data_IF_608073894709
#
_entry.id   IF_608073894709
#
_cell.length_a   1.000
_cell.length_b   1.000
_cell.length_c   1.000
_cell.angle_alpha   90.00
_cell.angle_beta   90.00
_cell.angle_gamma   90.00
#
_symmetry.space_group_name_H-M   'P 1'
#
loop_
_entity.id
_entity.type
_entity.pdbx_description
1 polymer ?
#
# COMPACT_ATOMS: atom_id res chain seq x y z
N UNK A 1 -16.61 -4.61 24.84
CA UNK A 1 -15.29 -3.77 24.78
C UNK A 1 -15.84 -3.04 22.88
N UNK A 2 -14.69 -2.31 22.41
CA UNK A 2 -14.86 -2.12 20.95
C UNK A 2 -13.42 -2.63 20.87
N UNK A 3 -13.66 -3.89 19.54
CA UNK A 3 -12.53 -4.02 19.06
C UNK A 3 -12.13 -4.01 17.58
N UNK A 4 -11.45 -3.30 16.85
CA UNK A 4 -11.22 -3.16 15.33
C UNK A 4 -10.18 -4.21 15.00
N UNK A 5 -10.44 -4.58 14.24
CA UNK A 5 -9.28 -5.57 13.23
C UNK A 5 -9.49 -5.24 11.61
N UNK A 6 -8.16 -4.78 11.41
CA UNK A 6 -7.59 -5.30 10.24
C UNK A 6 -6.65 -6.20 9.81
N UNK A 7 -6.96 -6.55 8.04
CA UNK A 7 -5.79 -7.39 7.12
C UNK A 7 -5.23 -5.54 6.68
N UNK A 8 -4.19 -6.44 5.56
CA UNK A 8 -3.75 -5.84 4.52
C UNK A 8 -5.04 -6.38 3.37
N UNK A 9 -5.10 -5.03 2.67
CA UNK A 9 -5.67 -5.34 0.97
C UNK A 9 -5.40 -6.39 0.79
N UNK A 10 -5.71 -6.96 -0.30
CA UNK A 10 -5.03 -7.85 -1.29
C UNK A 10 -4.83 -7.22 -2.57
N UNK A 11 -3.42 -7.39 -3.40
CA UNK A 11 -3.78 -6.79 -4.73
C UNK A 11 -3.75 -7.91 -5.62
N UNK A 12 -5.00 -7.33 -6.41
CA UNK A 12 -6.07 -8.07 -7.48
C UNK A 12 -5.68 -8.36 -8.43
N UNK A 13 -3.88 -7.89 -8.81
CA UNK A 13 -4.03 -8.64 -9.96
C UNK A 13 -3.62 -10.20 -10.62
N UNK A 14 -3.55 -11.06 -9.84
CA UNK A 14 -3.47 -12.27 -10.07
C UNK A 14 -4.83 -12.78 -9.08
N UNK A 15 -4.93 -14.29 -9.24
CA UNK A 15 -5.90 -15.67 -8.43
C UNK A 15 -5.60 -15.23 -6.95
N UNK A 16 -6.48 -15.20 -5.69
CA UNK A 16 -6.23 -15.72 -4.66
C UNK A 16 -5.34 -16.83 -4.38
N UNK A 17 -4.44 -17.25 -3.08
CA UNK A 17 -3.42 -18.63 -3.00
C UNK A 17 -2.96 -18.27 -1.59
N UNK A 18 -2.49 -19.52 -0.94
CA UNK A 18 -2.62 -20.23 0.19
C UNK A 18 -1.90 -18.69 1.14
N UNK A 19 -0.99 -17.59 0.86
CA UNK A 19 -0.44 -16.88 0.95
C UNK A 19 -1.39 -15.35 1.62
N UNK A 20 -2.26 -15.64 0.74
CA UNK A 20 -3.67 -14.68 1.34
C UNK A 20 -4.35 -15.07 2.53
N UNK A 21 -4.96 -16.72 2.01
CA UNK A 21 -5.64 -16.78 3.12
C UNK A 21 -5.04 -17.32 4.74
N UNK A 22 -3.79 -17.63 4.50
CA UNK A 22 -3.06 -17.31 5.76
C UNK A 22 -3.24 -16.65 6.90
N UNK A 23 -2.98 -15.02 6.47
CA UNK A 23 -3.66 -13.82 7.22
C UNK A 23 -4.91 -13.39 7.38
N UNK A 24 -6.15 -14.00 7.01
CA UNK A 24 -7.18 -13.61 6.65
C UNK A 24 -7.85 -14.70 7.83
N UNK A 25 -7.04 -15.60 7.76
CA UNK A 25 -7.74 -17.21 8.82
C UNK A 25 -7.65 -16.67 9.63
N UNK A 26 -6.08 -16.17 10.65
CA UNK A 26 -6.00 -15.80 11.63
C UNK A 26 -6.52 -14.09 12.17
N UNK A 27 -6.94 -13.72 11.07
CA UNK A 27 -7.72 -11.95 11.97
C UNK A 27 -9.21 -12.77 11.87
N UNK A 28 -9.74 -13.72 11.49
CA UNK A 28 -10.44 -14.18 11.60
C UNK A 28 -11.11 -15.10 12.35
N UNK A 29 -10.22 -16.01 13.39
CA UNK A 29 -10.48 -16.60 14.11
C UNK A 29 -10.18 -15.68 15.57
N UNK A 30 -8.83 -14.36 15.35
CA UNK A 30 -9.49 -13.22 16.45
C UNK A 30 -10.45 -12.59 16.50
N UNK A 31 -11.28 -12.16 15.72
CA UNK A 31 -12.47 -11.63 15.66
C UNK A 31 -13.53 -12.35 16.10
N UNK A 32 -13.53 -13.42 15.94
CA UNK A 32 -14.54 -14.40 16.32
C UNK A 32 -14.33 -15.13 17.98
N UNK A 33 -12.84 -15.14 18.19
CA UNK A 33 -12.64 -14.99 19.58
C UNK A 33 -12.84 -13.89 20.62
N UNK A 34 -12.98 -12.52 19.42
CA UNK A 34 -13.33 -11.42 20.35
C UNK A 34 -15.08 -11.42 20.90
N UNK A 35 -15.57 -11.90 19.57
CA UNK A 35 -16.96 -11.85 19.38
C UNK A 35 -17.59 -12.87 20.60
N UNK A 36 -16.98 -13.90 20.46
CA UNK A 36 -16.96 -15.22 21.64
C UNK A 36 -16.96 -14.38 23.21
N UNK A 37 -16.29 -13.47 23.22
CA UNK A 37 -15.85 -12.72 24.40
C UNK A 37 -16.50 -11.62 24.51
N UNK A 38 -17.86 -11.37 23.81
CA UNK A 38 -18.94 -10.39 24.38
C UNK A 38 -18.16 -8.60 23.82
N UNK A 39 -17.02 -8.83 22.94
CA UNK A 39 -17.00 -7.91 22.33
C UNK A 39 -17.68 -7.25 21.47
N UNK A 40 -17.56 -6.15 20.57
CA UNK A 40 -18.48 -5.21 19.41
C UNK A 40 -17.27 -5.02 18.79
N UNK A 41 -16.96 -6.60 17.28
CA UNK A 41 -16.26 -6.43 16.76
C UNK A 41 -16.53 -6.29 15.23
N UNK A 42 -15.34 -5.13 15.29
CA UNK A 42 -15.31 -4.69 13.44
C UNK A 42 -14.01 -5.04 12.91
N UNK A 43 -14.19 -6.11 11.61
CA UNK A 43 -13.10 -6.61 11.15
C UNK A 43 -13.22 -6.28 10.00
N UNK A 44 -12.29 -5.45 9.42
CA UNK A 44 -12.45 -4.85 7.50
C UNK A 44 -11.28 -5.83 6.96
N UNK A 45 -11.15 -5.89 5.72
CA UNK A 45 -10.41 -6.83 4.38
C UNK A 45 -10.29 -6.15 3.11
N UNK A 46 -9.60 -6.46 2.42
CA UNK A 46 -10.30 -5.46 1.15
C UNK A 46 -9.40 -5.91 -0.22
N UNK A 47 -9.06 -5.04 -0.67
CA UNK A 47 -8.33 -5.39 -2.25
C UNK A 47 -7.48 -3.74 -2.52
N UNK A 48 -6.60 -3.74 -2.97
CA UNK A 48 -5.88 -2.67 -3.04
C UNK A 48 -5.70 -2.70 -4.89
N UNK A 49 -6.32 -2.02 -5.29
CA UNK A 49 -7.22 -2.04 -6.71
C UNK A 49 -6.49 -0.79 -7.41
N UNK A 50 -5.42 -0.03 -7.51
CA UNK A 50 -4.41 0.83 -7.95
C UNK A 50 -2.94 0.55 -8.19
N UNK A 51 -2.55 1.00 -9.60
CA UNK A 51 -1.16 0.33 -9.27
C UNK A 51 -0.58 0.00 -10.69
N UNK A 52 0.75 0.26 -10.91
CA UNK A 52 1.13 0.12 -12.46
C UNK A 52 1.31 -1.62 -12.66
N UNK A 53 1.39 -2.42 -11.69
CA UNK A 53 1.32 -4.27 -12.37
C UNK A 53 -0.31 -4.15 -12.50
N UNK A 54 -1.60 -4.04 -11.99
CA UNK A 54 -2.57 -3.85 -12.21
C UNK A 54 -3.25 -3.45 -13.43
N UNK A 55 -2.61 -2.47 -13.75
CA UNK A 55 -2.54 -1.52 -15.09
C UNK A 55 -1.86 -2.51 -16.02
N UNK A 56 -0.86 -3.06 -16.18
CA UNK A 56 -0.29 -3.79 -16.78
C UNK A 56 -0.63 -5.40 -17.29
N UNK A 57 -1.10 -5.75 -15.99
CA UNK A 57 -2.05 -7.13 -16.17
C UNK A 57 -3.27 -6.77 -16.79
N UNK A 58 -4.22 -5.91 -16.96
CA UNK A 58 -5.16 -5.65 -17.70
C UNK A 58 -4.91 -5.46 -19.26
N UNK A 59 -3.69 -4.59 -19.47
CA UNK A 59 -3.47 -4.30 -20.58
C UNK A 59 -3.00 -5.90 -21.62
N UNK A 60 -2.36 -6.75 -20.69
CA UNK A 60 -1.81 -7.60 -21.13
C UNK A 60 -2.79 -9.00 -21.66
N UNK A 61 -4.03 -8.74 -20.70
CA UNK A 61 -5.13 -9.66 -21.11
C UNK A 61 -5.91 -8.82 -21.76
N UNK A 62 -5.74 -7.51 -22.63
CA UNK A 62 -6.57 -6.95 -23.55
C UNK A 62 -8.02 -6.57 -22.97
N UNK A 63 -7.96 -6.38 -21.63
CA UNK A 63 -8.77 -6.01 -20.62
C UNK A 63 -8.63 -4.28 -20.17
N UNK A 64 -9.80 -4.02 -19.74
CA UNK A 64 -9.60 -2.80 -19.38
C UNK A 64 -9.45 -2.98 -17.56
N UNK A 65 -9.03 -1.73 -17.53
CA UNK A 65 -8.25 -2.16 -15.57
C UNK A 65 -8.67 -2.17 -14.71
N UNK A 66 -10.42 -1.56 -14.70
CA UNK A 66 -11.64 -1.58 -14.31
C UNK A 66 -12.22 -3.03 -13.99
N UNK A 67 -12.47 -3.54 -15.34
CA UNK A 67 -12.92 -5.03 -15.59
C UNK A 67 -12.07 -5.75 -14.82
N UNK A 68 -10.72 -5.73 -15.35
CA UNK A 68 -9.39 -7.03 -14.12
C UNK A 68 -10.23 -6.54 -12.95
N UNK A 69 -9.58 -5.72 -12.26
CA UNK A 69 -10.12 -5.36 -10.81
C UNK A 69 -10.90 -5.64 -10.21
N UNK A 70 -12.79 -5.38 -11.07
CA UNK A 70 -13.41 -5.83 -10.46
C UNK A 70 -13.93 -7.78 -10.84
N UNK A 71 -13.31 -8.56 -11.40
CA UNK A 71 -13.10 -9.69 -11.58
C UNK A 71 -12.49 -10.43 -10.71
N UNK A 72 -11.30 -9.84 -10.64
CA UNK A 72 -10.12 -10.55 -9.23
C UNK A 72 -11.06 -10.25 -8.17
N UNK A 73 -11.48 -8.91 -7.44
CA UNK A 73 -11.76 -8.55 -6.43
C UNK A 73 -13.35 -9.72 -6.12
N UNK A 74 -13.73 -10.10 -7.18
CA UNK A 74 -14.78 -10.91 -6.95
C UNK A 74 -14.32 -12.14 -6.28
N UNK A 75 -13.31 -12.85 -7.21
CA UNK A 75 -12.51 -14.25 -6.59
C UNK A 75 -12.38 -14.00 -5.53
N UNK A 76 -11.91 -13.16 -4.71
CA UNK A 76 -11.31 -12.98 -3.66
C UNK A 76 -12.52 -12.94 -2.58
N UNK A 77 -13.59 -12.77 -3.02
CA UNK A 77 -14.55 -12.26 -1.88
C UNK A 77 -15.16 -14.26 -1.82
N UNK A 78 -15.20 -14.55 -3.34
CA UNK A 78 -15.68 -16.25 -3.12
C UNK A 78 -14.30 -16.83 -2.78
N UNK A 79 -13.17 -17.00 -2.62
CA UNK A 79 -12.47 -17.41 -1.74
C UNK A 79 -12.62 -17.26 -0.72
N UNK A 80 -12.76 -16.27 0.31
CA UNK A 80 -13.35 -15.82 1.92
C UNK A 80 -14.25 -16.78 2.09
N UNK A 81 -15.43 -16.85 1.10
CA UNK A 81 -16.27 -17.32 1.51
C UNK A 81 -16.24 -18.91 1.47
N UNK A 82 -15.60 -19.20 0.70
CA UNK A 82 -15.21 -20.54 0.49
C UNK A 82 -14.43 -20.97 1.92
N UNK A 83 -13.98 -19.79 2.36
CA UNK A 83 -12.86 -20.52 3.75
C UNK A 83 -13.74 -19.71 4.68
N UNK A 84 -14.71 -19.62 4.82
CA UNK A 84 -16.11 -19.10 5.69
C UNK A 84 -15.33 -17.93 6.77
N UNK A 85 -14.80 -17.58 5.99
CA UNK A 85 -14.30 -15.90 6.73
C UNK A 85 -15.33 -14.80 6.65
N UNK A 86 -15.33 -14.37 7.79
CA UNK A 86 -16.52 -13.16 7.92
C UNK A 86 -16.01 -12.36 8.60
N UNK A 87 -16.44 -11.12 7.47
CA UNK A 87 -15.48 -9.80 7.53
C UNK A 87 -16.97 -8.69 7.72
N UNK A 88 -17.11 -7.60 8.64
CA UNK A 88 -17.78 -7.02 8.60
C UNK A 88 -17.74 -5.57 7.76
N UNK A 89 -16.53 -5.46 6.88
CA UNK A 89 -16.17 -4.81 5.77
C UNK A 89 -15.08 -4.86 4.92
N UNK A 90 -15.70 -4.75 3.12
CA UNK A 90 -14.89 -5.44 2.28
C UNK A 90 -14.26 -4.22 1.62
N UNK A 91 -13.17 -3.53 1.96
CA UNK A 91 -12.96 -2.40 0.94
C UNK A 91 -12.15 -2.22 -0.12
N UNK A 92 -12.62 -1.03 -1.04
CA UNK A 92 -12.12 -1.74 -2.93
C UNK A 92 -11.28 0.05 -2.78
N UNK A 93 -9.95 0.12 -2.92
CA UNK A 93 -9.19 1.46 -3.34
C UNK A 93 -9.70 1.81 -4.39
N UNK A 94 -10.34 1.26 -5.68
CA UNK A 94 -11.52 1.90 -6.57
C UNK A 94 -12.77 2.36 -6.39
N UNK A 95 -13.13 2.03 -5.00
CA UNK A 95 -14.06 2.65 -4.41
C UNK A 95 -14.49 4.23 -4.47
N UNK A 96 -14.85 5.30 -5.47
CA UNK A 96 -15.43 6.45 -5.10
C UNK A 96 -16.20 7.04 -3.82
N UNK A 97 -17.18 6.43 -3.59
CA UNK A 97 -18.09 6.59 -2.50
C UNK A 97 -17.43 6.85 -0.82
N UNK A 98 -16.64 5.18 -1.01
CA UNK A 98 -16.24 5.11 0.07
C UNK A 98 -15.01 5.07 0.91
N UNK A 99 -14.11 5.26 -0.47
CA UNK A 99 -12.15 5.00 -0.04
C UNK A 99 -11.82 6.40 -0.22
N UNK A 100 -12.37 6.94 -1.81
CA UNK A 100 -11.68 8.14 -2.22
C UNK A 100 -11.24 9.01 -1.50
N UNK A 101 -13.01 9.46 -0.73
CA UNK A 101 -13.29 10.70 0.17
C UNK A 101 -12.26 10.57 1.32
N UNK A 102 -11.72 9.55 2.13
CA UNK A 102 -11.10 9.57 3.29
C UNK A 102 -9.18 9.39 2.26
N UNK A 103 -9.07 9.28 1.53
CA UNK A 103 -7.65 9.55 0.49
C UNK A 103 -7.38 10.71 0.52
N UNK A 104 -8.62 11.66 0.07
CA UNK A 104 -8.86 12.99 -0.25
C UNK A 104 -8.74 14.09 0.62
N UNK A 105 -9.29 13.77 1.84
CA UNK A 105 -8.66 14.31 2.90
C UNK A 105 -7.92 14.21 3.79
N UNK A 106 -7.14 12.86 3.93
CA UNK A 106 -5.78 12.86 4.34
C UNK A 106 -4.86 13.83 3.70
N UNK A 107 -4.82 13.63 1.94
CA UNK A 107 -4.04 14.47 1.45
C UNK A 107 -3.97 16.03 1.59
N UNK A 108 -5.05 16.33 1.76
CA UNK A 108 -5.73 17.66 2.09
C UNK A 108 -5.44 18.34 3.63
N UNK A 109 -5.08 17.27 4.42
CA UNK A 109 -4.27 17.44 5.90
C UNK A 109 -2.76 17.18 5.71
N UNK A 110 -2.90 16.63 4.41
CA UNK A 110 -1.16 16.47 4.95
C UNK A 110 -0.47 18.01 3.91
N UNK A 111 -1.02 18.38 2.59
CA UNK A 111 -0.69 19.32 2.34
C UNK A 111 -0.52 20.72 3.26
N UNK A 112 -1.83 20.93 4.29
CA UNK A 112 -2.29 22.06 5.15
C UNK A 112 -1.28 21.62 6.09
N UNK A 113 -0.57 20.80 6.24
CA UNK A 113 0.74 20.53 7.57
C UNK A 113 1.55 20.86 6.90
N UNK A 114 2.15 21.09 5.60
CA UNK A 114 3.12 21.52 4.64
C UNK A 114 4.02 19.87 5.06
N UNK A 115 3.54 18.75 4.89
CA UNK A 115 4.11 17.68 4.98
C UNK A 115 4.37 16.83 3.76
N UNK A 116 3.46 16.96 2.63
CA UNK A 116 3.48 17.00 1.79
C UNK A 116 4.28 18.24 0.80
N UNK A 117 5.23 17.96 -0.32
CA UNK A 117 6.15 18.67 -1.15
C UNK A 117 6.04 17.96 -2.31
N UNK A 118 6.42 19.35 -2.99
CA UNK A 118 6.61 18.72 -4.92
C UNK A 118 8.39 18.50 -4.90
N UNK A 119 8.73 18.10 -5.35
CA UNK A 119 10.36 17.29 -5.89
C UNK A 119 10.55 16.66 -6.74
N UNK A 120 11.25 17.61 -7.87
CA UNK A 120 11.99 16.78 -8.91
C UNK A 120 12.78 15.55 -8.32
N UNK A 121 12.58 14.46 -8.77
CA UNK A 121 13.73 13.16 -8.38
C UNK A 121 14.17 12.78 -9.64
N UNK A 122 15.41 12.31 -9.82
CA UNK A 122 15.87 11.12 -10.74
C UNK A 122 16.52 10.04 -9.58
N UNK A 123 15.70 9.02 -10.06
CA UNK A 123 15.98 7.56 -9.38
C UNK A 123 15.98 6.73 -10.61
N UNK A 124 17.24 5.52 -10.15
CA UNK A 124 17.34 4.07 -10.70
C UNK A 124 16.05 3.97 -10.73
N UNK A 125 15.53 3.04 -11.96
CA UNK A 125 14.35 1.86 -11.23
C UNK A 125 14.58 0.74 -12.24
N UNK A 126 14.20 -0.31 -11.59
CA UNK A 126 14.07 -1.70 -11.92
C UNK A 126 12.81 -1.89 -11.95
N UNK A 127 12.38 -2.09 -13.31
CA UNK A 127 10.83 -2.45 -14.20
C UNK A 127 10.78 -3.95 -13.35
N UNK A 128 11.99 -4.94 -13.11
CA UNK A 128 11.70 -5.92 -12.07
C UNK A 128 11.15 -6.21 -11.01
N UNK A 129 11.89 -5.18 -9.97
CA UNK A 129 11.48 -5.09 -9.12
C UNK A 129 10.23 -4.22 -8.58
N UNK A 130 9.88 -3.53 -9.45
CA UNK A 130 9.57 -2.40 -9.38
C UNK A 130 9.41 -1.24 -7.95
N UNK A 131 10.89 -1.19 -7.91
CA UNK A 131 10.97 -0.19 -6.67
C UNK A 131 12.15 0.58 -7.26
N UNK A 132 12.18 2.02 -6.88
CA UNK A 132 13.42 2.74 -7.27
C UNK A 132 14.85 2.31 -6.22
N UNK A 133 15.85 2.29 -7.03
CA UNK A 133 17.01 1.15 -6.32
C UNK A 133 18.37 2.25 -6.07
N UNK A 134 18.70 2.47 -4.91
CA UNK A 134 19.98 3.37 -4.31
C UNK A 134 21.28 2.70 -5.44
N UNK A 135 22.34 3.49 -5.19
CA UNK A 135 23.49 2.57 -5.89
C UNK A 135 24.28 1.73 -5.36
N UNK A 136 23.74 1.58 -4.15
CA UNK A 136 23.94 0.27 -3.29
C UNK A 136 23.56 -0.96 -3.56
N UNK A 137 22.28 -0.97 -4.12
CA UNK A 137 21.40 -1.94 -4.23
C UNK A 137 21.08 -2.24 -6.28
N UNK A 138 22.78 -1.89 -6.59
CA UNK A 138 22.80 -2.20 -8.13
C UNK A 138 24.36 -2.66 -8.21
N UNK A 139 24.58 -3.71 -8.94
CA UNK A 139 25.68 -4.03 -9.48
C UNK A 139 25.91 -3.72 -10.54
N UNK A 140 27.15 -3.09 -10.51
CA UNK A 140 27.71 -2.38 -12.00
C UNK A 140 26.64 -1.67 -12.81
N UNK A 141 25.79 -0.85 -12.04
CA UNK A 141 24.18 -0.24 -12.77
C UNK A 141 22.89 -1.29 -13.44
N UNK A 142 23.08 -1.98 -12.89
CA UNK A 142 22.16 -3.86 -13.09
C UNK A 142 21.65 -3.89 -12.16
N UNK A 143 20.06 -4.09 -11.55
CA UNK A 143 19.47 -5.20 -11.03
C UNK A 143 20.35 -6.36 -10.34
N UNK A 144 20.77 -6.53 -9.56
CA UNK A 144 20.86 -8.39 -9.07
C UNK A 144 19.97 -9.43 -9.16
N UNK A 145 18.70 -9.26 -8.98
CA UNK A 145 17.96 -10.08 -9.27
C UNK A 145 17.02 -10.31 -10.58
N UNK A 146 17.01 -9.14 -11.39
CA UNK A 146 17.16 -9.31 -12.75
C UNK A 146 17.67 -8.88 -14.14
N UNK A 147 18.86 -10.27 -13.90
CA UNK A 147 19.44 -9.86 -14.80
C UNK A 147 19.32 -9.78 -16.24
N UNK A 148 20.27 -9.00 -17.04
CA UNK A 148 19.32 -8.27 -18.17
C UNK A 148 18.68 -7.40 -18.57
N UNK A 149 17.77 -6.84 -17.79
CA UNK A 149 16.58 -5.87 -17.41
C UNK A 149 17.92 -4.75 -17.37
N UNK A 150 17.65 -3.55 -18.31
CA UNK A 150 18.19 -2.35 -18.10
C UNK A 150 17.44 -1.48 -16.81
N UNK A 151 18.28 -0.99 -16.25
CA UNK A 151 17.62 0.12 -15.21
C UNK A 151 17.81 1.37 -15.66
N UNK A 152 16.54 2.03 -15.21
CA UNK A 152 15.57 3.74 -15.89
C UNK A 152 16.04 4.02 -15.30
N UNK A 153 16.44 5.21 -16.11
CA UNK A 153 16.63 6.71 -15.29
C UNK A 153 15.22 7.24 -15.18
N UNK A 154 14.46 7.41 -14.08
CA UNK A 154 13.34 8.09 -13.59
C UNK A 154 13.77 9.95 -13.51
N UNK A 155 13.45 10.25 -14.39
CA UNK A 155 12.97 11.44 -13.81
C UNK A 155 11.73 12.64 -13.65
N UNK A 156 11.00 12.82 -12.72
CA UNK A 156 9.58 12.91 -12.16
C UNK A 156 9.47 13.44 -11.11
N UNK A 157 8.32 14.60 -11.52
CA UNK A 157 8.20 15.71 -10.15
C UNK A 157 7.31 14.83 -9.70
N UNK A 158 7.34 14.67 -8.65
CA UNK A 158 6.64 13.67 -7.53
C UNK A 158 6.31 14.92 -6.43
N UNK A 159 4.81 14.48 -5.38
CA UNK A 159 4.42 14.63 -4.39
C UNK A 159 5.59 13.43 -3.36
N UNK A 160 5.93 14.15 -2.70
CA UNK A 160 7.02 13.39 -1.00
C UNK A 160 6.37 13.58 0.13
N UNK A 161 5.79 12.75 0.87
CA UNK A 161 5.71 12.59 2.11
C UNK A 161 6.80 12.73 3.35
N UNK A 162 7.26 14.12 3.93
CA UNK A 162 8.37 14.60 4.93
C UNK A 162 8.61 13.17 6.23
N UNK A 163 8.70 11.92 5.46
CA UNK A 163 8.85 10.65 6.53
C UNK A 163 10.36 11.01 7.40
N UNK A 164 11.14 11.84 7.13
CA UNK A 164 12.48 11.99 8.00
C UNK A 164 12.00 12.24 8.74
N UNK A 165 10.93 13.85 8.57
CA UNK A 165 10.73 14.59 10.10
C UNK A 165 10.00 13.97 10.93
N UNK A 166 9.49 12.99 10.91
CA UNK A 166 8.82 11.95 12.42
C UNK A 166 9.82 10.87 12.65
N UNK A 167 10.79 10.61 12.23
CA UNK A 167 11.94 9.44 12.39
C UNK A 167 11.93 9.30 13.97
N UNK A 168 12.57 10.00 14.62
CA UNK A 168 12.51 10.63 16.37
C UNK A 168 11.13 10.44 16.85
N UNK A 169 10.13 10.63 16.54
CA UNK A 169 9.28 10.58 16.92
C UNK A 169 8.59 8.66 16.89
N UNK A 170 8.75 8.39 16.11
CA UNK A 170 8.33 7.20 15.54
C UNK A 170 9.46 6.16 16.52
N UNK A 171 10.65 6.67 16.75
CA UNK A 171 11.55 5.90 17.73
C UNK A 171 10.93 5.69 19.23
N UNK A 172 10.52 7.13 19.67
CA UNK A 172 10.40 7.17 21.05
C UNK A 172 8.80 6.30 21.51
N UNK A 173 8.30 6.54 19.86
CA UNK A 173 6.60 5.81 20.68
C UNK A 173 6.64 4.47 20.36
N UNK A 174 7.51 3.72 19.47
CA UNK A 174 7.81 2.37 19.47
C UNK A 174 8.92 1.81 20.99
N UNK A 175 9.83 2.77 20.73
CA UNK A 175 10.86 1.83 22.10
C UNK A 175 9.79 2.21 23.81
N UNK A 176 9.26 3.16 23.94
CA UNK A 176 7.76 3.21 25.09
C UNK A 176 7.29 2.01 24.87
N UNK A 177 6.73 1.33 23.63
CA UNK A 177 5.48 0.60 22.94
C UNK A 177 3.84 1.38 23.25
N UNK A 178 3.82 2.22 22.79
CA UNK A 178 2.95 3.20 22.81
C UNK A 178 2.45 2.47 21.30
N UNK A 179 3.06 2.43 20.78
CA UNK A 179 3.05 1.44 19.05
C UNK A 179 3.71 -0.25 19.87
N UNK A 180 2.49 -0.97 19.93
CA UNK A 180 3.03 -2.24 19.85
C UNK A 180 3.28 -3.27 19.11
N UNK A 181 4.51 -3.22 18.39
CA UNK A 181 4.83 -4.03 17.36
C UNK A 181 5.08 -5.67 17.65
N UNK A 182 4.43 -6.87 17.02
CA UNK A 182 4.18 -7.90 17.47
C UNK A 182 5.22 -8.83 15.97
N UNK A 183 5.62 -9.50 16.10
CA UNK A 183 6.80 -10.21 17.05
C UNK A 183 7.79 -9.04 17.75
N UNK A 184 8.73 -9.52 18.23
CA UNK A 184 9.48 -8.76 19.36
C UNK A 184 10.92 -8.26 17.89
N UNK A 185 11.11 -9.54 16.79
CA UNK A 185 11.87 -9.15 15.97
C UNK A 185 11.40 -8.22 14.84
N UNK A 186 10.03 -8.24 14.45
CA UNK A 186 9.92 -7.07 13.66
C UNK A 186 9.91 -5.83 13.89
N UNK A 187 9.56 -5.32 15.90
CA UNK A 187 9.72 -4.42 16.08
C UNK A 187 11.43 -3.74 16.15
N UNK A 188 12.29 -4.84 16.16
CA UNK A 188 13.72 -4.76 16.18
C UNK A 188 14.16 -4.03 14.73
N UNK A 189 13.62 -4.87 13.38
CA UNK A 189 13.56 -4.65 12.12
C UNK A 189 13.56 -3.13 11.54
N UNK A 190 11.95 -2.51 12.71
CA UNK A 190 11.53 -1.64 12.01
C UNK A 190 12.28 -0.36 12.80
N UNK A 191 12.64 -0.52 14.27
CA UNK A 191 13.82 0.20 14.79
C UNK A 191 14.82 0.53 14.35
N UNK A 192 15.70 -0.73 13.46
CA UNK A 192 17.00 -0.48 12.93
C UNK A 192 16.94 0.43 11.39
N UNK A 193 16.01 0.09 10.65
CA UNK A 193 15.70 0.76 9.84
C UNK A 193 15.14 2.16 10.34
N UNK A 194 14.28 2.47 11.42
CA UNK A 194 14.17 4.00 11.49
C UNK A 194 15.58 4.86 12.24
N UNK A 195 16.45 4.00 12.80
CA UNK A 195 17.86 4.27 13.23
C UNK A 195 18.89 4.77 12.08
N UNK A 196 18.56 4.54 10.96
CA UNK A 196 19.69 4.76 9.57
C UNK A 196 18.97 6.13 8.65
N UNK A 197 19.31 6.14 8.34
CA UNK A 197 18.98 7.20 7.08
C UNK A 197 17.55 6.86 6.23
N UNK A 198 16.35 7.72 7.13
CA UNK A 198 14.96 7.43 6.54
C UNK A 198 15.07 8.63 5.61
N UNK A 199 14.71 8.10 4.15
CA UNK A 199 14.13 9.20 3.18
C UNK A 199 13.11 9.37 3.31
N UNK A 200 12.54 10.58 2.32
CA UNK A 200 11.12 10.97 2.03
C UNK A 200 10.68 10.01 1.08
N UNK A 201 9.12 9.71 1.79
CA UNK A 201 8.52 8.75 0.34
C UNK A 201 7.58 9.46 -0.14
N UNK A 202 7.90 8.85 -1.76
CA UNK A 202 7.03 9.31 -2.88
C UNK A 202 5.20 8.95 -3.06
N UNK A 203 4.72 10.10 -2.51
CA UNK A 203 2.85 9.59 -2.46
C UNK A 203 2.24 10.03 -3.66
N UNK A 204 3.01 10.74 -4.97
CA UNK A 204 2.08 10.73 -6.49
C UNK A 204 3.11 9.87 -7.37
N UNK A 205 2.39 9.53 -8.48
CA UNK A 205 3.03 9.68 -9.54
C UNK A 205 2.69 10.22 -10.59
N UNK A 206 3.53 10.89 -12.09
CA UNK A 206 2.97 11.07 -13.23
C UNK A 206 1.79 9.97 -13.68
N UNK A 207 0.53 10.74 -14.15
CA UNK A 207 -0.35 9.75 -14.32
C UNK A 207 0.17 9.42 -15.81
N UNK A 208 0.78 9.80 -17.02
CA UNK A 208 1.13 9.64 -18.48
C UNK A 208 1.87 8.43 -17.93
N UNK A 209 2.66 7.84 -17.15
CA UNK A 209 2.69 6.72 -16.39
C UNK A 209 2.13 5.68 -15.74
N UNK A 210 1.23 6.18 -14.79
CA UNK A 210 0.80 5.30 -13.81
C UNK A 210 -1.32 6.09 -14.46
N UNK A 211 -1.81 5.97 -15.05
CA UNK A 211 -2.92 6.77 -15.23
C UNK A 211 -4.27 5.69 -14.86
N UNK A 212 -3.95 4.58 -13.84
CA UNK A 212 -4.96 3.92 -13.23
C UNK A 212 -4.30 4.29 -11.63
N UNK A 213 -5.31 5.29 -10.97
CA UNK A 213 -5.35 5.81 -9.58
C UNK A 213 -5.93 6.97 -9.27
N UNK A 214 -6.35 7.27 -7.94
CA UNK A 214 -6.62 8.64 -8.01
C UNK A 214 -6.25 10.01 -8.20
N UNK A 215 -6.60 10.83 -8.78
CA UNK A 215 -6.11 11.66 -9.18
C UNK A 215 -5.79 12.74 -8.01
N UNK A 216 -4.59 13.41 -7.95
CA UNK A 216 -4.45 14.52 -7.10
C UNK A 216 -5.05 15.64 -7.44
N UNK A 217 -5.92 16.05 -5.93
CA UNK A 217 -6.70 17.25 -5.92
C UNK A 217 -5.93 18.75 -6.32
N UNK A 218 -6.61 19.44 -7.53
CA UNK A 218 -5.62 20.71 -8.15
C UNK A 218 -4.36 20.39 -8.99
N UNK A 219 -4.34 18.60 -8.97
CA UNK A 219 -2.91 18.64 -9.83
C UNK A 219 -3.23 17.03 -10.98
N UNK A 220 -3.94 17.66 -12.23
CA UNK A 220 -4.26 16.50 -12.77
C UNK A 220 -3.44 15.73 -13.67
N UNK A 221 -1.97 15.82 -13.59
CA UNK A 221 -1.28 15.58 -14.34
C UNK A 221 -0.85 14.44 -13.51
N UNK A 222 -0.79 14.53 -12.14
CA UNK A 222 -0.22 13.36 -10.77
C UNK A 222 -1.77 12.33 -10.61
N UNK A 223 -1.41 11.43 -9.94
CA UNK A 223 -2.36 10.37 -9.23
C UNK A 223 -1.63 9.95 -8.02
N UNK A 224 -2.14 10.06 -6.82
CA UNK A 224 -2.08 9.72 -5.09
C UNK A 224 -1.61 8.21 -5.65
N UNK A 225 0.20 8.05 -4.93
CA UNK A 225 0.49 6.40 -5.53
C UNK A 225 0.32 5.65 -4.22
N UNK A 226 0.18 4.47 -4.56
CA UNK A 226 -0.24 3.05 -3.50
C UNK A 226 0.09 3.46 -1.92
N UNK A 227 0.71 3.88 -1.42
CA UNK A 227 1.27 3.93 0.19
C UNK A 227 0.30 5.13 0.50
N UNK A 228 -0.08 6.25 0.08
CA UNK A 228 -0.92 7.04 0.37
C UNK A 228 -2.16 6.68 0.24
N UNK A 229 -2.64 6.14 -1.04
CA UNK A 229 -4.35 5.37 -1.18
C UNK A 229 -4.34 4.13 -0.58
N UNK A 230 -3.78 3.23 -0.60
CA UNK A 230 -3.69 1.75 0.08
C UNK A 230 -3.60 2.23 1.80
N UNK A 231 -3.23 2.42 2.55
CA UNK A 231 -2.95 2.33 3.88
C UNK A 231 -4.40 3.78 4.64
N UNK A 232 -4.76 4.66 3.82
CA UNK A 232 -5.74 5.19 3.83
C UNK A 232 -7.15 4.57 3.89
N UNK A 233 -7.38 3.25 3.52
CA UNK A 233 -8.43 2.15 3.90
C UNK A 233 -9.16 2.27 4.88
#
# INVERSE_FOLDING_TARGET
>A
MKFYLTTAIDYPNAEPHLGHAYEKLLADFLAKYQKQKGNDVFYQTGTDEHGIKIYQTAQKANITTKKLVNQNSKKFKEFYKLLNIEYDSFIRTSDKKVHWPGVLKLWKKLIKSGDLFKKKYKAKYCVGCESFKTESELENNKCPFHIGKKIEIIEEENYFFKLSKYKNQLIKLIESDKYQIKPKRAKNEILSFLKGDVEDISFSRVKSKLPWGIPVPNDKDQVIYVWADALSN
#
